data_IF_757214391355
#
_entry.id   IF_757214391355
#
_cell.length_a   1.000
_cell.length_b   1.000
_cell.length_c   1.000
_cell.angle_alpha   90.00
_cell.angle_beta   90.00
_cell.angle_gamma   90.00
#
_symmetry.space_group_name_H-M   'P 1'
#
loop_
_entity.id
_entity.type
_entity.pdbx_description
1 polymer ?
#
# COMPACT_ATOMS: atom_id res chain seq x y z
N UNK A 1 14.59 -4.83 -8.81
CA UNK A 1 14.72 -3.44 -8.25
C UNK A 1 13.83 -2.50 -8.57
N UNK A 2 12.51 -2.31 -7.20
CA UNK A 2 11.75 -1.61 -7.52
C UNK A 2 12.13 -0.46 -7.49
N UNK A 3 11.26 0.94 -8.09
CA UNK A 3 11.31 2.44 -8.18
C UNK A 3 10.80 2.76 -6.35
N UNK A 4 11.14 3.29 -5.42
CA UNK A 4 10.55 3.94 -4.45
C UNK A 4 9.35 5.16 -5.23
N UNK A 5 8.15 4.92 -4.48
CA UNK A 5 7.26 5.80 -4.96
C UNK A 5 6.58 6.50 -3.94
N UNK A 6 5.75 7.61 -3.57
CA UNK A 6 4.68 8.36 -2.82
C UNK A 6 3.38 7.60 -3.14
N UNK A 7 1.83 7.04 -2.63
CA UNK A 7 1.22 6.97 -3.18
C UNK A 7 0.23 7.58 -1.90
N UNK A 8 -1.33 8.44 -2.77
CA UNK A 8 -2.42 8.49 -1.65
C UNK A 8 -3.12 7.42 -1.45
N UNK A 9 -3.58 7.23 -0.32
CA UNK A 9 -4.77 5.81 -0.58
C UNK A 9 -6.26 6.30 -0.88
N UNK A 10 -6.56 5.87 -1.69
CA UNK A 10 -7.86 6.08 -2.18
C UNK A 10 -9.30 5.69 -1.01
N UNK A 11 -8.82 4.83 -0.67
CA UNK A 11 -10.22 4.15 0.35
C UNK A 11 -9.35 3.75 2.22
N UNK A 12 -10.04 3.10 2.63
CA UNK A 12 -9.17 2.03 3.71
C UNK A 12 -8.75 1.00 3.11
N UNK A 13 -7.64 0.78 3.75
CA UNK A 13 -6.76 -0.40 2.38
C UNK A 13 -6.57 -1.60 4.11
N UNK A 14 -7.04 -2.70 3.99
CA UNK A 14 -7.21 -3.64 5.12
C UNK A 14 -6.32 -4.99 4.32
N UNK A 15 -5.71 -5.47 5.60
CA UNK A 15 -4.71 -6.63 4.95
C UNK A 15 -4.87 -7.67 5.83
N UNK A 16 -4.98 -8.59 5.16
CA UNK A 16 -5.07 -10.16 6.16
C UNK A 16 -4.05 -10.50 7.12
N UNK A 17 -4.16 -10.40 8.34
CA UNK A 17 -3.05 -10.57 9.25
C UNK A 17 -3.96 -12.14 9.66
N UNK A 18 -3.66 -13.43 9.61
CA UNK A 18 -4.30 -14.59 10.13
C UNK A 18 -5.22 -14.72 10.45
N UNK A 19 -6.25 -14.19 9.29
CA UNK A 19 -7.78 -14.41 9.37
C UNK A 19 -8.10 -12.79 9.86
N UNK A 20 -7.19 -12.05 10.62
CA UNK A 20 -7.76 -10.89 10.65
C UNK A 20 -7.78 -9.63 9.75
N UNK A 21 -8.72 -8.59 9.40
CA UNK A 21 -8.74 -7.65 8.32
C UNK A 21 -7.71 -6.72 9.34
N UNK A 22 -6.91 -6.31 9.10
CA UNK A 22 -6.18 -4.80 9.78
C UNK A 22 -6.35 -4.01 8.67
N UNK A 23 -6.16 -2.86 9.24
CA UNK A 23 -6.13 -1.49 8.46
C UNK A 23 -4.73 -1.26 8.59
N UNK A 24 -4.39 -1.11 7.20
CA UNK A 24 -2.59 -0.67 6.89
C UNK A 24 -2.74 0.72 6.18
N UNK A 25 -3.78 1.07 5.54
CA UNK A 25 -3.53 2.55 4.73
C UNK A 25 -5.18 3.00 5.41
N UNK A 26 -5.12 4.05 5.86
CA UNK A 26 -6.17 5.01 5.96
C UNK A 26 -6.18 5.94 4.86
N UNK A 27 -7.50 6.11 4.26
CA UNK A 27 -8.51 6.68 3.25
C UNK A 27 -7.60 8.34 3.33
N UNK A 28 -6.97 9.10 2.17
CA UNK A 28 -6.87 10.08 2.02
C UNK A 28 -5.49 10.66 2.32
N UNK A 29 -4.72 9.76 3.04
CA UNK A 29 -3.04 9.60 3.78
C UNK A 29 -2.11 8.95 2.12
N UNK A 30 -1.12 9.57 2.61
CA UNK A 30 0.00 9.38 1.71
C UNK A 30 1.23 8.69 2.26
N UNK A 31 1.60 7.81 1.71
CA UNK A 31 2.28 6.32 2.54
C UNK A 31 3.47 6.28 1.49
N UNK A 32 4.98 5.91 1.78
CA UNK A 32 5.93 5.39 0.93
C UNK A 32 5.29 4.11 0.53
N UNK A 33 6.00 4.07 -0.93
CA UNK A 33 5.76 2.50 -1.56
C UNK A 33 6.82 2.06 -2.65
N UNK A 34 7.05 1.02 -2.87
CA UNK A 34 7.57 0.38 -4.56
C UNK A 34 6.68 0.33 -5.56
N UNK A 35 7.44 0.52 -6.68
CA UNK A 35 6.44 0.31 -7.83
C UNK A 35 7.44 -1.04 -8.22
N UNK A 36 7.41 -2.03 -8.99
CA UNK A 36 8.02 -3.26 -9.10
C UNK A 36 8.45 -3.02 -10.75
N UNK A 37 9.29 -3.76 -11.03
CA UNK A 37 9.75 -3.73 -12.70
C UNK A 37 8.30 -4.81 -13.82
N UNK A 38 7.38 -5.06 -13.13
CA UNK A 38 6.05 -5.76 -13.69
C UNK A 38 5.11 -4.44 -13.62
N UNK A 39 5.34 -3.28 -13.22
CA UNK A 39 4.21 -2.23 -12.39
C UNK A 39 3.31 -2.56 -11.47
N UNK A 40 3.47 -3.53 -10.52
CA UNK A 40 2.88 -3.38 -9.69
C UNK A 40 3.39 -2.62 -8.50
N UNK A 41 2.37 -2.28 -7.39
CA UNK A 41 2.75 -1.54 -6.66
C UNK A 41 2.67 -2.23 -5.06
N UNK A 42 3.46 -1.98 -4.51
CA UNK A 42 3.73 -2.48 -2.88
C UNK A 42 3.60 -0.99 -2.09
N UNK A 43 2.63 -1.11 -0.62
CA UNK A 43 2.52 -0.26 0.43
C UNK A 43 3.91 -0.43 1.55
N UNK A 44 4.17 0.17 2.00
CA UNK A 44 4.58 -0.13 3.02
C UNK A 44 3.96 0.47 4.35
N UNK A 45 3.19 -0.43 5.13
CA UNK A 45 2.75 -0.19 6.43
C UNK A 45 3.45 0.07 6.90
N UNK A 46 3.10 1.73 7.54
CA UNK A 46 3.92 2.11 8.86
C UNK A 46 3.66 1.50 9.92
N UNK A 47 2.59 0.96 10.31
CA UNK A 47 1.77 0.56 11.45
C UNK A 47 2.57 -0.98 12.17
N UNK A 48 2.83 -1.76 10.95
CA UNK A 48 3.13 -3.00 10.80
C UNK A 48 4.55 -3.71 9.97
N UNK A 49 5.30 -3.78 10.54
CA UNK A 49 6.52 -3.68 9.51
C UNK A 49 6.60 -4.58 8.45
N UNK A 50 5.41 -4.51 7.58
CA UNK A 50 5.28 -5.30 6.49
C UNK A 50 4.89 -4.48 5.09
N UNK A 51 5.15 -5.44 4.26
CA UNK A 51 4.81 -4.39 2.47
C UNK A 51 4.30 -5.75 2.17
N UNK A 52 3.02 -5.08 1.54
CA UNK A 52 1.93 -6.02 0.47
C UNK A 52 1.60 -5.15 -0.97
N UNK A 53 1.24 -6.13 -1.44
CA UNK A 53 0.66 -5.19 -2.88
C UNK A 53 -0.83 -4.42 -2.85
N UNK A 54 -0.41 -3.70 -3.49
CA UNK A 54 -1.62 -2.85 -3.85
C UNK A 54 -2.57 -3.03 -4.98
N UNK A 55 -3.86 -2.49 -4.65
CA UNK A 55 -5.30 -3.64 -6.10
C UNK A 55 -4.87 -1.60 -6.38
N UNK A 56 -4.99 -1.94 -8.11
CA UNK A 56 -5.62 -0.59 -9.26
C UNK A 56 -6.87 -0.44 -8.38
N UNK A 57 -7.02 1.09 -8.12
CA UNK A 57 -8.43 1.97 -7.56
C UNK A 57 -7.89 1.82 -6.08
N UNK A 58 -7.29 1.45 -5.76
CA UNK A 58 -7.14 1.56 -3.97
C UNK A 58 -6.24 2.84 -3.86
N UNK A 59 -5.25 3.09 -4.59
CA UNK A 59 -4.51 4.16 -4.79
C UNK A 59 -4.30 5.17 -5.63
N UNK A 60 -3.76 6.56 -5.41
CA UNK A 60 -3.15 7.68 -6.29
C UNK A 60 -1.72 7.67 -6.45
N UNK A 61 -1.03 7.91 -7.34
CA UNK A 61 0.72 8.21 -7.42
C UNK A 61 0.98 10.17 -6.92
N UNK A 62 1.61 9.76 -6.05
CA UNK A 62 1.16 11.13 -5.84
C UNK A 62 3.18 12.05 -6.44
#
# INVERSE_FOLDING_TARGET
MGKPIKFRALKDIYWDDWGHMRQVFEKGKIYDGVMHANGNVSGYSPFYDVTDGLDQGEYELV
#
